data_IF_734229745064
#
_entry.id   IF_734229745064
#
_cell.length_a   1.000
_cell.length_b   1.000
_cell.length_c   1.000
_cell.angle_alpha   90.00
_cell.angle_beta   90.00
_cell.angle_gamma   90.00
#
_symmetry.space_group_name_H-M   'P 1'
#
loop_
_entity.id
_entity.type
_entity.pdbx_description
1 polymer ?
#
# COMPACT_ATOMS: atom_id res chain seq x y z
N UNK A 1 40.37 24.31 -19.23
CA UNK A 1 40.57 22.51 -19.55
C UNK A 1 39.20 21.99 -19.24
N UNK A 2 38.07 22.06 -19.70
CA UNK A 2 36.76 21.53 -19.68
C UNK A 2 36.50 20.02 -20.10
N UNK A 3 36.63 19.00 -19.17
CA UNK A 3 36.68 17.90 -19.41
C UNK A 3 34.56 17.12 -19.47
N UNK A 4 34.42 17.33 -20.84
CA UNK A 4 33.51 17.25 -21.90
C UNK A 4 33.36 15.31 -21.46
N UNK A 5 33.43 15.05 -20.69
CA UNK A 5 33.30 13.38 -20.56
C UNK A 5 31.76 13.20 -20.78
N UNK A 6 31.01 13.38 -22.42
CA UNK A 6 29.87 12.28 -22.38
C UNK A 6 30.01 10.85 -22.73
N UNK A 7 29.08 10.27 -21.51
CA UNK A 7 29.12 8.58 -22.61
C UNK A 7 29.19 8.43 -23.47
N UNK A 8 29.76 7.72 -24.61
CA UNK A 8 29.33 7.43 -25.60
C UNK A 8 28.06 6.16 -25.21
N UNK A 9 26.62 6.46 -25.71
CA UNK A 9 26.17 5.12 -25.98
C UNK A 9 26.04 4.38 -27.26
N UNK A 10 27.03 3.39 -26.99
CA UNK A 10 26.35 2.56 -28.64
C UNK A 10 25.22 2.29 -28.80
N UNK A 11 24.82 3.22 -29.73
CA UNK A 11 23.44 2.58 -30.56
C UNK A 11 23.57 1.04 -31.07
N UNK A 12 22.96 0.53 -30.53
CA UNK A 12 21.98 -0.58 -31.53
C UNK A 12 22.11 -1.68 -31.76
N UNK A 13 23.08 -2.89 -30.78
CA UNK A 13 22.57 -3.96 -30.68
C UNK A 13 21.81 -4.30 -29.92
N UNK A 14 20.65 -5.39 -30.18
CA UNK A 14 19.88 -6.17 -29.05
C UNK A 14 20.96 -7.03 -28.40
N UNK A 15 20.79 -6.56 -27.30
CA UNK A 15 21.03 -8.31 -26.30
C UNK A 15 20.66 -9.20 -26.58
N UNK A 16 21.30 -10.30 -26.54
CA UNK A 16 21.16 -11.77 -27.08
C UNK A 16 19.72 -12.29 -25.94
N UNK A 17 19.08 -12.93 -26.46
CA UNK A 17 18.08 -13.16 -24.90
C UNK A 17 18.97 -13.68 -23.65
N UNK A 18 18.34 -13.81 -22.26
CA UNK A 18 19.19 -13.96 -21.22
C UNK A 18 18.51 -15.60 -21.18
N UNK A 19 19.29 -16.80 -21.10
CA UNK A 19 18.76 -18.13 -20.66
C UNK A 19 18.44 -17.79 -19.15
N UNK A 20 16.75 -18.52 -20.04
CA UNK A 20 16.44 -18.52 -18.60
C UNK A 20 16.44 -19.31 -16.93
N UNK A 21 17.11 -19.85 -17.62
CA UNK A 21 18.32 -20.51 -16.18
C UNK A 21 19.01 -19.93 -15.35
N UNK A 22 19.42 -18.62 -15.80
CA UNK A 22 20.42 -17.95 -14.87
C UNK A 22 19.23 -16.85 -14.01
N UNK A 23 18.62 -16.81 -14.36
CA UNK A 23 17.64 -16.28 -13.29
C UNK A 23 17.32 -15.91 -12.31
N UNK A 24 17.39 -15.55 -11.12
CA UNK A 24 17.85 -15.27 -9.77
C UNK A 24 16.65 -15.62 -9.41
N UNK A 25 15.96 -17.04 -8.21
CA UNK A 25 14.89 -17.67 -7.60
C UNK A 25 14.13 -16.83 -7.00
N UNK A 26 12.54 -16.65 -7.45
CA UNK A 26 11.97 -15.69 -6.38
C UNK A 26 11.97 -15.77 -5.23
N UNK A 27 11.87 -14.60 -4.06
CA UNK A 27 12.21 -14.41 -2.70
C UNK A 27 10.87 -14.46 -2.70
N UNK A 28 10.05 -15.70 -1.88
CA UNK A 28 9.10 -16.18 -0.70
C UNK A 28 8.88 -15.40 0.18
N UNK A 29 7.91 -14.43 0.38
CA UNK A 29 7.72 -13.76 1.43
C UNK A 29 5.93 -13.90 2.28
N UNK A 30 5.97 -14.70 3.41
CA UNK A 30 4.74 -15.01 4.11
C UNK A 30 3.99 -14.03 4.31
N UNK A 31 3.87 -12.97 3.39
CA UNK A 31 3.17 -11.88 3.64
C UNK A 31 1.98 -12.30 2.62
N UNK A 32 0.75 -11.33 2.12
CA UNK A 32 -0.42 -10.99 1.57
C UNK A 32 0.62 -10.08 0.52
N UNK A 33 0.03 -10.39 -0.80
CA UNK A 33 1.02 -9.50 -1.85
C UNK A 33 0.74 -8.04 -1.68
N UNK A 34 -0.36 -7.46 -1.52
CA UNK A 34 -1.02 -6.15 -1.03
C UNK A 34 -0.45 -6.14 0.18
N UNK A 35 0.41 -6.33 1.38
CA UNK A 35 0.96 -5.36 1.91
C UNK A 35 2.37 -5.37 1.82
N UNK A 36 3.25 -6.52 0.75
CA UNK A 36 4.74 -6.24 0.25
C UNK A 36 4.87 -5.03 -0.88
N UNK A 37 3.38 -4.74 -1.93
CA UNK A 37 3.19 -3.92 -2.67
C UNK A 37 2.91 -2.59 -1.60
N UNK A 38 2.43 -2.42 -0.60
CA UNK A 38 2.28 -1.62 0.54
C UNK A 38 3.36 -0.47 0.95
N UNK A 39 4.60 -2.01 1.28
CA UNK A 39 5.63 -1.64 1.93
C UNK A 39 6.59 -1.23 1.05
N UNK A 40 6.63 -1.09 -0.09
CA UNK A 40 7.32 -0.34 -1.55
C UNK A 40 7.26 1.20 -1.35
N UNK A 41 6.04 1.45 -0.91
CA UNK A 41 5.26 3.27 -1.66
C UNK A 41 4.89 3.52 -0.42
N UNK A 42 4.81 3.37 0.98
CA UNK A 42 4.50 3.65 2.26
C UNK A 42 5.72 3.89 2.85
N UNK A 43 5.97 5.80 3.23
CA UNK A 43 7.14 5.57 3.95
C UNK A 43 7.49 5.05 5.31
N UNK A 44 6.38 5.24 5.87
CA UNK A 44 6.62 4.16 7.23
C UNK A 44 6.88 2.80 7.06
N UNK A 45 6.43 2.57 6.43
CA UNK A 45 6.96 1.02 6.33
C UNK A 45 8.26 0.71 5.47
N UNK A 46 8.72 1.61 4.94
CA UNK A 46 9.84 1.84 4.22
C UNK A 46 10.79 1.80 5.16
N UNK A 47 10.55 2.83 5.71
CA UNK A 47 11.74 3.13 7.08
C UNK A 47 11.81 2.12 7.90
N UNK A 48 11.14 1.23 8.27
CA UNK A 48 11.08 0.42 9.09
C UNK A 48 11.67 -0.67 8.61
N UNK A 49 11.64 -1.19 7.54
CA UNK A 49 12.65 -2.56 6.76
C UNK A 49 13.61 -2.02 6.44
N UNK A 50 13.90 -0.72 5.82
CA UNK A 50 15.25 -0.59 5.04
C UNK A 50 15.99 0.59 6.19
N UNK A 51 15.53 0.97 6.96
CA UNK A 51 15.76 1.99 7.96
C UNK A 51 16.61 2.93 7.72
N UNK A 52 15.75 3.79 6.57
CA UNK A 52 16.02 5.34 6.01
C UNK A 52 14.84 6.04 6.51
N UNK A 53 15.45 7.18 6.14
CA UNK A 53 14.38 8.23 6.20
C UNK A 53 13.87 8.51 5.15
N UNK A 54 12.41 8.89 4.80
CA UNK A 54 11.80 7.83 3.24
C UNK A 54 11.05 9.20 3.10
N UNK A 55 10.76 9.88 1.62
CA UNK A 55 9.72 10.39 1.11
C UNK A 55 9.35 9.85 -0.12
N UNK A 56 8.32 9.09 -0.35
CA UNK A 56 7.29 8.91 -1.78
C UNK A 56 5.96 9.89 -2.11
N UNK A 57 5.50 9.53 -3.39
CA UNK A 57 4.55 9.99 -4.01
C UNK A 57 4.07 9.34 -4.63
N UNK A 58 3.56 8.32 -4.46
CA UNK A 58 3.00 6.71 -5.03
C UNK A 58 2.28 7.05 -5.96
N UNK A 59 2.12 7.65 -6.77
CA UNK A 59 1.83 7.33 -8.49
C UNK A 59 2.95 7.53 -9.65
N UNK A 60 2.79 7.30 -10.87
CA UNK A 60 3.59 6.84 -11.96
C UNK A 60 4.62 8.34 -11.68
N UNK A 61 5.56 8.68 -12.70
CA UNK A 61 6.46 10.08 -12.38
C UNK A 61 6.86 10.55 -10.70
N UNK A 62 5.99 9.84 -9.86
CA UNK A 62 6.36 10.36 -8.89
C UNK A 62 7.65 10.06 -7.88
N UNK A 63 8.23 10.90 -6.91
CA UNK A 63 9.49 10.52 -6.24
C UNK A 63 9.83 9.50 -5.28
N UNK A 64 10.69 8.84 -5.49
CA UNK A 64 11.10 7.93 -4.32
C UNK A 64 12.14 8.42 -3.96
N UNK A 65 12.59 8.64 -2.50
CA UNK A 65 13.92 9.34 -2.29
C UNK A 65 13.89 8.67 -0.76
N UNK A 66 14.96 7.88 -0.46
CA UNK A 66 15.39 7.40 0.73
C UNK A 66 16.99 7.85 1.22
N UNK A 67 17.19 8.02 2.66
CA UNK A 67 18.14 8.50 2.93
C UNK A 67 19.14 7.79 4.12
N UNK A 68 19.94 8.09 3.95
CA UNK A 68 20.45 7.09 5.44
C UNK A 68 21.76 7.76 5.43
N UNK A 69 21.50 8.91 7.10
CA UNK A 69 22.31 9.45 7.94
C UNK A 69 22.96 8.44 9.07
N UNK A 70 24.21 8.85 9.20
CA UNK A 70 25.57 8.38 10.40
C UNK A 70 24.42 9.68 11.79
N UNK A 71 23.05 8.40 12.07
CA UNK A 71 22.56 9.28 13.37
C UNK A 71 23.22 10.20 14.18
N UNK A 72 23.24 11.06 14.45
CA UNK A 72 23.48 12.24 15.59
C UNK A 72 23.79 13.84 14.77
N UNK A 73 24.58 13.81 14.18
CA UNK A 73 25.18 15.11 13.89
C UNK A 73 24.61 16.27 12.93
N UNK A 74 23.37 15.79 12.49
CA UNK A 74 22.38 16.97 12.00
C UNK A 74 22.78 17.64 10.33
N UNK A 75 24.08 17.30 10.43
CA UNK A 75 25.15 17.47 8.59
C UNK A 75 25.69 16.52 8.44
N UNK A 76 26.26 15.60 9.15
CA UNK A 76 26.69 14.40 8.07
C UNK A 76 26.45 13.77 6.66
N UNK A 77 27.37 13.56 6.13
CA UNK A 77 27.32 13.43 4.54
C UNK A 77 26.45 11.65 4.39
N UNK A 78 24.97 12.08 4.58
CA UNK A 78 24.15 10.97 4.02
C UNK A 78 24.57 10.79 3.22
N UNK A 79 24.16 9.18 2.44
CA UNK A 79 23.65 8.20 1.28
C UNK A 79 22.15 8.88 1.11
N UNK A 80 22.04 9.56 -0.08
CA UNK A 80 21.01 9.66 -0.77
C UNK A 80 20.25 8.85 -1.75
N UNK A 81 19.66 7.90 -2.00
CA UNK A 81 19.07 7.09 -2.77
C UNK A 81 17.77 8.40 -3.59
N UNK A 82 17.84 8.59 -4.91
CA UNK A 82 16.40 9.43 -5.18
C UNK A 82 16.32 8.33 -6.63
N UNK A 83 15.06 8.11 -7.01
CA UNK A 83 14.31 7.61 -8.08
C UNK A 83 13.10 8.27 -8.20
N UNK A 84 12.43 7.96 -9.72
CA UNK A 84 11.23 8.17 -9.81
C UNK A 84 10.66 6.70 -10.32
N UNK A 85 8.84 6.66 -9.76
CA UNK A 85 8.16 5.65 -9.84
C UNK A 85 7.80 5.35 -11.58
N UNK A 86 8.55 4.80 -12.26
CA UNK A 86 8.12 4.62 -13.86
C UNK A 86 6.72 3.46 -13.93
N UNK A 87 6.45 2.27 -12.96
CA UNK A 87 5.65 1.28 -13.36
C UNK A 87 5.25 1.19 -12.16
N UNK A 88 3.73 1.53 -11.39
CA UNK A 88 2.77 1.03 -10.65
C UNK A 88 1.72 -0.14 -11.26
N UNK A 89 1.57 -1.22 -10.67
CA UNK A 89 0.46 -2.21 -10.67
C UNK A 89 0.21 -2.57 -9.66
N UNK A 90 -0.82 -2.27 -9.37
CA UNK A 90 -1.46 -2.67 -7.74
C UNK A 90 -1.52 -4.29 -7.53
N UNK A 91 -0.37 -4.16 -6.27
CA UNK A 91 0.00 -5.85 -6.22
C UNK A 91 0.48 -6.65 -6.76
N UNK A 92 1.13 -6.36 -7.93
CA UNK A 92 1.98 -6.82 -8.87
C UNK A 92 2.92 -6.12 -9.69
N UNK A 93 3.25 -4.91 -9.63
CA UNK A 93 4.73 -4.37 -9.84
C UNK A 93 5.11 -3.06 -9.31
N UNK A 94 6.42 -2.56 -8.75
CA UNK A 94 6.86 -1.05 -8.89
C UNK A 94 8.14 -1.22 -9.18
N UNK A 95 7.77 -0.59 -9.85
CA UNK A 95 9.36 -0.14 -10.97
C UNK A 95 9.47 1.47 -10.64
N UNK A 96 11.18 1.21 -10.27
CA UNK A 96 12.20 2.48 -10.00
C UNK A 96 13.01 3.03 -11.59
N UNK A 97 12.68 4.15 -11.77
CA UNK A 97 14.02 4.59 -12.26
C UNK A 97 14.76 5.62 -11.48
N UNK A 98 16.43 4.72 -11.59
CA UNK A 98 17.49 5.37 -10.82
C UNK A 98 18.76 5.58 -11.72
N UNK A 99 19.25 7.15 -11.92
CA UNK A 99 20.23 7.37 -12.40
C UNK A 99 19.97 6.99 -14.04
N UNK A 100 18.63 6.71 -14.27
CA UNK A 100 18.27 6.40 -15.60
C UNK A 100 18.39 4.84 -15.91
N UNK A 101 18.34 4.01 -14.57
CA UNK A 101 18.25 2.65 -14.70
C UNK A 101 17.62 2.44 -14.40
N UNK A 102 16.41 1.42 -14.87
CA UNK A 102 15.15 1.09 -14.56
C UNK A 102 15.62 -0.46 -13.77
N UNK A 103 14.70 -0.59 -12.21
CA UNK A 103 14.86 -1.91 -11.43
C UNK A 103 13.45 -1.88 -11.29
N UNK A 104 12.95 -3.11 -11.43
CA UNK A 104 11.14 -3.40 -11.37
C UNK A 104 11.01 -4.67 -10.32
N UNK A 105 10.59 -4.53 -9.52
CA UNK A 105 9.81 -5.22 -8.67
C UNK A 105 8.60 -6.23 -8.96
N UNK A 106 9.06 -7.25 -9.03
CA UNK A 106 7.86 -8.32 -10.04
C UNK A 106 6.73 -9.11 -8.68
N UNK A 107 5.71 -9.10 -8.26
CA UNK A 107 5.11 -9.58 -6.99
C UNK A 107 3.97 -10.61 -7.71
N UNK A 108 4.63 -11.73 -7.50
CA UNK A 108 3.57 -12.53 -7.78
C UNK A 108 2.39 -13.15 -6.68
N UNK A 109 1.54 -13.46 -6.61
CA UNK A 109 0.70 -14.48 -5.81
C UNK A 109 1.29 -16.07 -5.41
N UNK A 110 1.51 -16.51 -4.46
CA UNK A 110 1.71 -17.90 -4.59
C UNK A 110 1.62 -18.73 -3.21
N UNK A 111 0.46 -19.43 -3.34
CA UNK A 111 0.05 -20.37 -1.73
C UNK A 111 0.63 -20.08 -0.77
N UNK A 112 2.29 -19.93 -0.68
CA UNK A 112 3.02 -19.69 0.90
C UNK A 112 2.52 -17.73 1.34
N UNK A 113 2.33 -17.07 0.41
CA UNK A 113 2.36 -16.02 0.13
C UNK A 113 2.06 -14.94 -1.06
N UNK A 114 4.01 -13.86 -1.11
CA UNK A 114 3.89 -12.95 -2.14
C UNK A 114 5.29 -13.59 -2.72
N UNK A 115 5.50 -14.15 -3.94
CA UNK A 115 6.90 -14.04 -4.65
C UNK A 115 7.76 -13.11 -4.91
N UNK A 116 8.41 -12.09 -4.61
CA UNK A 116 9.00 -11.20 -5.15
C UNK A 116 10.47 -11.64 -5.47
N UNK A 117 10.00 -11.17 -7.45
CA UNK A 117 11.35 -11.19 -8.39
C UNK A 117 11.66 -9.86 -8.24
N UNK A 118 13.41 -9.09 -8.72
CA UNK A 118 14.14 -8.10 -8.52
C UNK A 118 14.72 -8.33 -9.96
N UNK A 119 14.66 -7.25 -11.36
CA UNK A 119 14.79 -7.54 -12.46
C UNK A 119 15.41 -5.56 -12.84
N UNK A 120 16.13 -6.02 -13.65
CA UNK A 120 16.97 -4.73 -14.77
C UNK A 120 16.36 -4.49 -15.66
N UNK A 121 15.60 -3.96 -16.47
CA UNK A 121 14.87 -4.32 -18.06
C UNK A 121 16.12 -3.36 -18.43
N UNK A 122 16.68 -4.07 -19.72
CA UNK A 122 17.68 -3.35 -20.61
C UNK A 122 18.97 -3.17 -19.90
N UNK A 123 19.43 -3.44 -18.88
CA UNK A 123 20.89 -4.07 -18.78
C UNK A 123 21.52 -4.68 -19.29
N UNK A 124 22.90 -4.81 -19.41
CA UNK A 124 24.01 -6.34 -19.70
C UNK A 124 23.77 -6.75 -18.36
N UNK A 125 24.09 -8.11 -18.51
CA UNK A 125 24.02 -9.44 -17.75
C UNK A 125 24.81 -8.73 -16.24
N UNK A 126 26.46 -8.43 -17.16
CA UNK A 126 27.16 -7.96 -15.86
C UNK A 126 26.86 -7.00 -15.03
N UNK A 127 26.69 -6.21 -15.72
CA UNK A 127 25.77 -4.79 -15.38
C UNK A 127 24.80 -4.83 -14.00
N UNK A 128 23.81 -5.64 -14.33
CA UNK A 128 22.79 -6.17 -13.59
C UNK A 128 23.01 -7.23 -12.45
N UNK A 129 23.59 -8.03 -12.55
CA UNK A 129 24.43 -8.64 -11.71
C UNK A 129 24.87 -8.14 -10.48
N UNK A 130 25.55 -6.90 -11.02
CA UNK A 130 26.49 -6.36 -9.45
C UNK A 130 25.17 -5.02 -8.97
N UNK A 131 24.39 -4.77 -9.43
CA UNK A 131 23.89 -4.19 -9.11
C UNK A 131 22.41 -4.75 -8.38
N UNK A 132 21.51 -6.01 -9.05
CA UNK A 132 20.36 -6.49 -8.40
C UNK A 132 20.95 -7.37 -6.83
N UNK A 133 22.33 -7.75 -6.86
CA UNK A 133 22.81 -8.21 -5.58
C UNK A 133 22.46 -7.60 -4.43
N UNK A 134 22.64 -6.15 -4.52
CA UNK A 134 22.09 -5.50 -3.42
C UNK A 134 20.68 -4.90 -2.99
N UNK A 135 19.97 -5.22 -4.18
CA UNK A 135 18.68 -4.78 -4.29
C UNK A 135 18.06 -6.24 -3.76
N UNK A 136 18.42 -7.45 -4.12
CA UNK A 136 18.07 -8.44 -3.56
C UNK A 136 18.31 -8.58 -1.88
N UNK A 137 19.47 -8.25 -1.61
CA UNK A 137 19.69 -7.63 0.28
C UNK A 137 18.70 -6.80 0.82
N UNK A 138 17.96 -6.08 -0.21
CA UNK A 138 17.16 -5.26 0.60
C UNK A 138 15.59 -6.14 0.39
N UNK A 139 15.48 -6.62 -0.84
CA UNK A 139 13.97 -7.69 -0.57
C UNK A 139 13.99 -8.74 0.49
N UNK A 140 15.24 -8.88 0.81
CA UNK A 140 15.46 -10.06 2.32
C UNK A 140 15.39 -9.69 3.29
N UNK A 141 15.69 -8.22 3.84
CA UNK A 141 15.26 -7.68 4.87
C UNK A 141 14.26 -7.09 5.02
N UNK A 142 12.75 -6.56 3.84
CA UNK A 142 11.67 -6.49 3.32
C UNK A 142 10.83 -7.89 4.00
N UNK A 143 11.42 -8.99 3.75
CA UNK A 143 10.74 -10.45 4.06
C UNK A 143 10.99 -10.37 5.16
N UNK A 144 12.30 -10.29 6.10
CA UNK A 144 12.09 -10.18 7.46
C UNK A 144 10.69 -9.76 8.40
N UNK A 145 10.99 -7.92 7.80
CA UNK A 145 9.83 -7.02 8.39
C UNK A 145 8.20 -7.60 8.05
N UNK A 146 8.35 -7.78 6.84
CA UNK A 146 6.68 -8.22 6.65
C UNK A 146 6.57 -9.58 7.33
N UNK A 147 7.04 -10.23 7.22
CA UNK A 147 6.59 -11.52 8.09
C UNK A 147 6.19 -11.78 9.62
N UNK A 148 7.23 -10.81 10.04
CA UNK A 148 7.14 -10.37 11.84
C UNK A 148 5.53 -9.24 11.70
N UNK A 149 5.41 -8.41 10.66
CA UNK A 149 4.81 -7.11 10.95
C UNK A 149 2.93 -8.07 10.64
N UNK A 150 2.81 -8.70 9.87
CA UNK A 150 2.34 -9.01 8.98
C UNK A 150 1.85 -10.54 8.67
N UNK A 151 2.35 -11.20 9.53
CA UNK A 151 2.20 -12.63 9.48
C UNK A 151 0.73 -13.21 8.74
N UNK A 152 1.95 -14.19 7.26
CA UNK A 152 0.64 -14.54 6.50
C UNK A 152 0.28 -16.04 7.29
N UNK A 153 -1.19 -15.86 7.64
CA UNK A 153 -1.96 -17.23 7.80
C UNK A 153 -2.59 -17.65 6.99
N UNK A 154 -1.78 -18.87 6.09
CA UNK A 154 -2.10 -19.52 5.00
C UNK A 154 -3.31 -19.86 5.08
N UNK A 155 -4.44 -19.26 3.96
CA UNK A 155 -5.76 -19.69 4.16
C UNK A 155 -5.97 -21.05 3.94
N UNK A 156 -6.50 -22.04 4.89
CA UNK A 156 -6.78 -23.61 4.63
C UNK A 156 -7.56 -23.18 3.01
N UNK A 157 -7.00 -24.06 2.23
CA UNK A 157 -7.73 -24.05 1.10
C UNK A 157 -9.34 -24.73 1.36
N UNK A 158 -10.14 -23.38 0.94
CA UNK A 158 -11.58 -23.60 1.18
C UNK A 158 -11.98 -25.14 0.35
N UNK A 159 -12.29 -26.16 0.94
CA UNK A 159 -12.64 -27.41 0.22
C UNK A 159 -13.30 -27.45 -0.65
N UNK A 160 -13.17 -26.98 -2.12
CA UNK A 160 -13.67 -26.96 -3.20
C UNK A 160 -15.12 -27.42 -3.16
N UNK A 161 -16.59 -26.15 -3.28
CA UNK A 161 -17.23 -26.01 -3.08
C UNK A 161 -18.50 -27.01 -2.88
N UNK A 162 -18.58 -27.98 -2.26
CA UNK A 162 -19.12 -29.12 -2.66
C UNK A 162 -20.86 -29.15 -3.33
N UNK A 163 -21.07 -28.90 -4.57
CA UNK A 163 -21.99 -28.22 -5.43
C UNK A 163 -23.27 -28.12 -4.63
N UNK A 164 -23.55 -26.70 -4.36
CA UNK A 164 -24.71 -26.82 -3.19
C UNK A 164 -25.69 -27.04 -3.65
N UNK A 165 -25.96 -27.92 -3.06
CA UNK A 165 -27.78 -28.71 -3.53
C UNK A 165 -28.59 -27.24 -3.34
N UNK A 166 -28.86 -26.85 -4.40
CA UNK A 166 -30.26 -25.80 -4.29
C UNK A 166 -31.20 -25.80 -3.17
N UNK A 167 -30.97 -24.85 -2.34
CA UNK A 167 -32.41 -24.31 -1.00
C UNK A 167 -32.95 -24.38 -2.08
N UNK A 168 -34.29 -24.29 -1.96
CA UNK A 168 -35.73 -23.63 -2.28
C UNK A 168 -35.92 -22.46 -1.91
N UNK A 169 -36.11 -21.44 -2.31
CA UNK A 169 -36.37 -20.14 -2.79
C UNK A 169 -37.47 -19.93 -1.50
N UNK A 170 -36.68 -19.56 -0.32
CA UNK A 170 -37.66 -18.90 0.90
C UNK A 170 -38.49 -17.54 0.26
N UNK A 171 -39.88 -17.54 -0.48
CA UNK A 171 -40.73 -16.14 -0.23
C UNK A 171 -40.64 -15.15 1.08
N UNK A 172 -40.12 -14.45 1.48
CA UNK A 172 -40.56 -13.75 2.63
C UNK A 172 -39.78 -11.93 2.80
N UNK A 173 -40.72 -11.59 2.64
CA UNK A 173 -40.98 -9.67 3.09
C UNK A 173 -39.88 -8.77 2.82
N UNK A 174 -40.27 -8.06 2.17
CA UNK A 174 -40.10 -6.24 1.40
C UNK A 174 -39.09 -5.75 2.50
N UNK A 175 -38.16 -5.00 3.10
CA UNK A 175 -37.98 -4.23 4.59
C UNK A 175 -37.87 -2.91 3.69
N UNK A 176 -39.40 -2.56 4.34
CA UNK A 176 -39.54 -0.83 3.80
C UNK A 176 -38.92 -0.05 4.59
N UNK A 177 -37.46 -0.27 5.14
CA UNK A 177 -36.63 1.22 5.80
C UNK A 177 -35.53 0.98 4.79
N UNK A 178 -35.56 2.32 4.24
CA UNK A 178 -34.55 3.37 3.50
C UNK A 178 -33.25 2.89 4.52
N UNK A 179 -32.25 2.53 3.62
CA UNK A 179 -30.81 1.95 4.56
C UNK A 179 -30.30 3.91 4.95
N UNK A 180 -30.22 4.02 5.42
CA UNK A 180 -29.42 5.41 5.98
C UNK A 180 -27.82 5.16 5.26
N UNK A 181 -27.42 4.07 5.05
CA UNK A 181 -26.35 4.12 4.29
C UNK A 181 -26.24 3.75 2.37
N UNK A 182 -27.29 3.90 1.76
CA UNK A 182 -27.43 4.25 0.75
C UNK A 182 -26.90 5.44 -0.08
N UNK A 183 -26.06 5.01 -0.48
CA UNK A 183 -25.46 5.94 -1.38
C UNK A 183 -26.67 6.41 -2.60
N UNK A 184 -26.56 7.96 -2.74
CA UNK A 184 -27.47 8.36 -3.84
C UNK A 184 -27.23 7.43 -5.55
N UNK A 185 -25.62 6.92 -5.39
CA UNK A 185 -25.13 6.45 -6.48
C UNK A 185 -24.87 5.00 -6.72
N UNK A 186 -25.50 4.09 -5.50
CA UNK A 186 -25.15 2.89 -5.40
C UNK A 186 -23.76 2.12 -5.75
N UNK A 187 -22.81 3.34 -5.56
CA UNK A 187 -21.32 2.62 -5.18
C UNK A 187 -21.28 2.10 -3.51
N UNK A 188 -20.38 0.99 -3.57
CA UNK A 188 -20.42 -0.14 -2.20
C UNK A 188 -19.16 0.89 -2.09
N UNK A 189 -19.53 1.39 -0.89
CA UNK A 189 -18.07 1.98 -0.10
C UNK A 189 -17.27 0.97 0.39
N UNK A 190 -15.79 0.94 0.69
CA UNK A 190 -15.05 0.31 0.44
C UNK A 190 -13.76 0.61 1.68
N UNK A 191 -13.46 -0.13 2.81
CA UNK A 191 -12.48 0.84 3.56
C UNK A 191 -11.19 0.34 3.09
N UNK A 192 -10.40 1.41 3.44
CA UNK A 192 -9.15 1.52 3.10
C UNK A 192 -8.56 1.46 4.44
N UNK A 193 -7.68 0.17 5.13
CA UNK A 193 -7.39 0.27 6.65
C UNK A 193 -5.99 0.09 6.32
N UNK A 194 -5.00 1.24 6.46
CA UNK A 194 -3.80 1.53 6.54
C UNK A 194 -3.27 1.05 7.78
N UNK A 195 -4.01 1.41 8.93
CA UNK A 195 -3.92 0.87 9.92
C UNK A 195 -3.67 -0.73 10.53
N UNK A 196 -4.19 -1.81 9.85
CA UNK A 196 -4.30 -2.99 9.85
C UNK A 196 -5.07 -3.13 11.06
N UNK A 197 -6.01 -2.77 11.54
CA UNK A 197 -7.42 -2.92 12.45
C UNK A 197 -7.84 -4.06 12.06
N UNK A 198 -8.16 -4.58 10.97
CA UNK A 198 -8.96 -5.58 10.33
C UNK A 198 -10.72 -5.31 10.21
N UNK A 199 -11.00 -3.66 9.45
CA UNK A 199 -11.96 -3.25 9.88
C UNK A 199 -12.72 -3.62 8.17
N UNK A 200 -14.09 -4.85 8.74
CA UNK A 200 -14.36 -4.74 7.17
C UNK A 200 -15.95 -4.04 7.11
N UNK A 201 -16.43 -3.71 8.64
CA UNK A 201 -17.62 -2.59 8.15
C UNK A 201 -17.16 -0.98 8.02
N UNK A 202 -17.94 -0.58 7.08
CA UNK A 202 -17.42 1.12 7.01
C UNK A 202 -18.35 1.83 7.90
N UNK A 203 -19.26 1.32 8.09
CA UNK A 203 -20.44 1.93 8.80
C UNK A 203 -20.29 2.57 10.59
N UNK A 204 -20.11 3.73 10.61
CA UNK A 204 -20.10 4.14 11.81
C UNK A 204 -21.54 5.29 12.42
N UNK A 205 -21.61 6.34 12.93
CA UNK A 205 -22.10 6.84 13.63
C UNK A 205 -21.80 8.40 14.60
N UNK A 206 -21.58 9.72 14.14
CA UNK A 206 -21.09 10.50 14.66
C UNK A 206 -21.70 10.56 15.95
N UNK A 207 -20.88 10.49 17.44
CA UNK A 207 -20.76 10.63 18.47
C UNK A 207 -20.39 12.12 19.21
N UNK A 208 -20.36 12.76 18.38
CA UNK A 208 -19.65 14.09 18.91
C UNK A 208 -19.04 15.11 17.79
N UNK A 209 -18.66 16.36 17.50
CA UNK A 209 -18.15 17.08 17.17
C UNK A 209 -17.76 18.41 17.21
N UNK A 210 -16.73 18.98 17.74
CA UNK A 210 -16.39 20.14 18.47
C UNK A 210 -15.59 20.70 16.64
N UNK A 211 -16.20 22.00 16.47
CA UNK A 211 -15.32 23.13 15.13
C UNK A 211 -14.38 23.62 15.68
N UNK A 212 -14.17 23.84 17.13
CA UNK A 212 -13.12 25.02 17.72
C UNK A 212 -11.85 23.91 18.01
N UNK A 213 -12.44 22.53 18.26
CA UNK A 213 -11.85 21.88 18.42
C UNK A 213 -10.77 21.11 17.33
N UNK A 214 -11.54 21.17 16.06
CA UNK A 214 -11.12 20.24 14.84
C UNK A 214 -11.00 19.04 14.42
N UNK A 215 -11.70 18.19 15.91
CA UNK A 215 -11.97 16.85 15.88
C UNK A 215 -13.69 16.29 16.62
N UNK A 216 -13.51 15.17 16.27
CA UNK A 216 -14.81 14.53 16.33
C UNK A 216 -14.82 13.44 16.81
N UNK A 217 -15.99 12.80 17.47
CA UNK A 217 -15.80 10.96 17.54
C UNK A 217 -16.77 10.50 16.80
N UNK A 218 -15.97 9.18 16.28
CA UNK A 218 -17.45 8.27 15.75
C UNK A 218 -17.70 6.69 16.59
N UNK A 219 -19.02 6.65 17.12
CA UNK A 219 -18.92 4.98 17.59
C UNK A 219 -19.07 4.15 16.34
N UNK A 220 -18.37 3.35 16.49
CA UNK A 220 -18.44 2.60 15.82
C UNK A 220 -17.98 0.76 15.96
N UNK A 221 -18.50 0.02 15.30
CA UNK A 221 -19.25 -1.80 15.69
C UNK A 221 -17.76 -2.14 16.41
N UNK A 222 -16.97 -2.51 15.05
CA UNK A 222 -15.45 -3.16 15.38
C UNK A 222 -14.74 -2.21 16.53
N UNK A 223 -14.49 -1.19 16.29
CA UNK A 223 -13.68 0.00 16.77
C UNK A 223 -13.39 1.01 17.87
N UNK A 224 -15.18 0.93 18.52
CA UNK A 224 -15.49 0.86 19.45
C UNK A 224 -15.46 2.99 19.06
N UNK A 225 -15.35 3.67 19.87
CA UNK A 225 -15.05 5.46 19.25
C UNK A 225 -13.60 5.64 18.79
N UNK A 226 -13.85 6.24 17.87
CA UNK A 226 -12.87 6.31 17.00
C UNK A 226 -12.96 8.00 16.58
N UNK A 227 -11.49 8.53 16.98
CA UNK A 227 -11.39 10.29 16.41
C UNK A 227 -11.33 10.37 14.89
N UNK A 228 -11.69 11.76 14.44
CA UNK A 228 -11.49 11.95 13.31
C UNK A 228 -11.46 13.33 13.03
N UNK A 229 -10.49 13.78 12.25
CA UNK A 229 -10.31 15.19 12.23
C UNK A 229 -11.31 16.01 11.18
N UNK A 230 -11.13 17.53 11.14
CA UNK A 230 -11.82 18.12 10.09
C UNK A 230 -11.18 17.94 9.22
N UNK A 231 -10.30 18.12 8.25
CA UNK A 231 -9.92 17.24 7.19
C UNK A 231 -10.32 16.40 6.77
N UNK A 232 -10.55 15.40 7.34
CA UNK A 232 -11.22 14.12 7.05
C UNK A 232 -12.39 14.30 6.25
N UNK A 233 -13.38 15.27 6.59
CA UNK A 233 -14.70 15.80 6.16
C UNK A 233 -14.76 16.89 5.04
N UNK A 234 -15.86 16.55 4.42
CA UNK A 234 -16.06 17.25 3.09
C UNK A 234 -17.78 17.73 3.40
N UNK A 235 -18.25 17.82 4.30
CA UNK A 235 -19.35 17.89 5.39
C UNK A 235 -19.68 18.61 6.65
N UNK A 236 -20.08 19.22 7.07
CA UNK A 236 -20.67 19.26 8.79
C UNK A 236 -21.04 18.86 9.47
N UNK A 237 -20.21 17.89 9.92
CA UNK A 237 -20.25 16.91 11.27
C UNK A 237 -21.67 17.06 12.10
N UNK A 238 -22.69 16.09 12.45
CA UNK A 238 -23.55 16.67 13.68
C UNK A 238 -23.86 15.44 14.25
N UNK A 239 -23.91 14.82 15.86
CA UNK A 239 -23.85 13.75 16.36
C UNK A 239 -25.34 12.93 16.11
N UNK A 240 -25.22 11.89 15.88
CA UNK A 240 -26.10 11.03 15.00
C UNK A 240 -26.60 10.91 13.46
N UNK A 241 -25.50 11.56 12.92
CA UNK A 241 -25.33 11.63 11.48
C UNK A 241 -24.59 9.64 10.97
N UNK A 242 -25.04 9.19 10.00
CA UNK A 242 -24.47 7.77 10.00
C UNK A 242 -23.71 8.02 8.23
N UNK A 243 -22.70 7.75 8.71
CA UNK A 243 -21.23 7.60 8.48
C UNK A 243 -20.86 6.46 7.41
N UNK A 244 -19.62 7.10 6.58
CA UNK A 244 -19.00 5.86 6.40
C UNK A 244 -17.66 6.29 6.35
N UNK A 245 -16.84 5.13 7.03
CA UNK A 245 -15.51 5.58 7.17
C UNK A 245 -14.26 5.23 5.83
N UNK A 246 -13.87 6.23 5.05
CA UNK A 246 -13.55 5.34 3.82
C UNK A 246 -11.75 5.28 4.29
N UNK A 247 -11.35 5.67 5.16
CA UNK A 247 -9.73 5.55 4.92
C UNK A 247 -9.70 5.13 6.76
N UNK A 248 -8.90 4.45 7.26
CA UNK A 248 -8.55 4.57 8.74
C UNK A 248 -7.17 4.62 8.79
N UNK A 249 -6.45 4.82 9.61
CA UNK A 249 -5.22 4.95 10.18
C UNK A 249 -5.06 4.92 11.39
N UNK A 250 -3.50 4.99 11.68
CA UNK A 250 -2.99 4.86 13.07
C UNK A 250 -2.54 6.16 13.45
N UNK A 251 -3.21 6.55 14.74
CA UNK A 251 -2.63 7.72 15.63
C UNK A 251 -1.02 7.54 16.18
N UNK A 252 -0.33 8.44 16.72
CA UNK A 252 0.84 8.70 17.40
C UNK A 252 1.08 7.61 18.44
N UNK A 253 0.00 7.46 19.35
CA UNK A 253 -0.50 6.60 20.33
C UNK A 253 -0.91 4.98 19.67
N UNK A 254 -0.59 4.68 18.91
CA UNK A 254 -1.37 3.20 18.30
C UNK A 254 -2.34 3.10 17.69
N UNK A 255 -3.82 4.30 18.31
CA UNK A 255 -4.97 3.83 18.41
C UNK A 255 -5.47 3.97 16.68
N UNK A 256 -6.85 4.04 16.53
CA UNK A 256 -7.57 4.09 15.44
C UNK A 256 -8.09 5.63 15.06
N UNK A 257 -7.70 5.74 14.42
CA UNK A 257 -8.43 7.48 13.69
C UNK A 257 -9.04 7.61 12.06
N UNK A 258 -9.86 7.94 12.04
CA UNK A 258 -10.47 8.12 10.82
C UNK A 258 -9.64 9.26 9.77
N UNK A 259 -8.83 8.90 9.17
CA UNK A 259 -8.44 9.59 8.10
C UNK A 259 -9.24 10.35 7.17
N UNK A 260 -10.70 9.84 6.82
CA UNK A 260 -11.48 10.63 5.86
C UNK A 260 -12.86 9.74 5.84
N UNK A 261 -13.98 10.40 5.70
CA UNK A 261 -15.39 9.73 6.32
C UNK A 261 -16.13 10.96 5.51
N UNK A 262 -17.05 10.10 4.98
CA UNK A 262 -18.00 10.42 4.46
C UNK A 262 -19.31 9.97 4.65
N UNK A 263 -20.84 11.33 4.84
CA UNK A 263 -21.94 11.48 5.46
C UNK A 263 -23.20 11.12 3.78
N UNK A 264 -23.69 10.28 3.44
CA UNK A 264 -24.19 10.10 2.15
C UNK A 264 -25.77 11.02 2.19
N UNK A 265 -26.06 10.96 3.78
CA UNK A 265 -27.10 12.12 3.81
C UNK A 265 -26.70 13.18 3.42
N UNK A 266 -25.60 13.40 3.80
CA UNK A 266 -25.50 15.14 2.96
C UNK A 266 -24.63 15.24 1.74
N UNK A 267 -24.53 14.21 0.89
CA UNK A 267 -23.83 14.36 -0.46
C UNK A 267 -22.41 14.14 -0.43
N UNK A 268 -21.44 13.60 0.87
CA UNK A 268 -20.34 13.61 0.48
C UNK A 268 -19.37 12.61 -0.62
N UNK A 269 -18.61 12.86 -0.99
CA UNK A 269 -17.58 12.33 -1.88
C UNK A 269 -17.08 10.73 -1.22
N UNK A 270 -17.78 9.70 -2.16
CA UNK A 270 -17.66 9.06 -1.11
C UNK A 270 -16.57 7.16 -2.17
N UNK A 271 -16.07 8.32 -3.59
CA UNK A 271 -15.00 7.87 -4.25
C UNK A 271 -13.41 8.17 -3.18
#
# INVERSE_FOLDING_TARGET
MEYNSSPIYSEGRPNPPRNETDMPVPIVIASEPQHVYRAFLNPGDLQAWWGCTVVTDARVGGVWVGGWGDGNDGLGQGTVLSAHLSQLEPNRVVALTIGGVEIAFHIDAVPEGAAVRVEQPGADAATAETNLTSWWAAVESLKIWAEMAHPFVAQTPIAEPRAAQANPAVPGDAPTGSDPYASANGAKATVVDEGGFGVTDPRGVIKSWSKEQGFGYVTHAQLGDVVFDYDGCDFEPTPGDHVLLLVIGKRYDGKPKVKRIACPAKGSNIQ
#
